data_IF_032310860182
#
_entry.id   IF_032310860182
#
_cell.length_a   1.000
_cell.length_b   1.000
_cell.length_c   1.000
_cell.angle_alpha   90.00
_cell.angle_beta   90.00
_cell.angle_gamma   90.00
#
_symmetry.space_group_name_H-M   'P 1'
#
loop_
_entity.id
_entity.type
_entity.pdbx_description
1 polymer ?
#
# COMPACT_ATOMS: atom_id res chain seq x y z
N UNK A 1 8.07 9.32 -23.37
CA UNK A 1 8.64 10.00 -22.25
C UNK A 1 7.16 11.22 -21.88
N UNK A 2 6.47 11.64 -22.91
CA UNK A 2 5.72 12.85 -22.66
C UNK A 2 4.30 12.13 -22.42
N UNK A 3 3.72 10.92 -22.62
CA UNK A 3 2.50 10.39 -22.17
C UNK A 3 2.54 9.84 -20.52
N UNK A 4 3.39 9.40 -20.13
CA UNK A 4 3.63 9.59 -18.46
C UNK A 4 3.59 10.40 -18.12
N UNK A 5 4.27 11.96 -18.25
CA UNK A 5 3.80 13.00 -17.58
C UNK A 5 2.18 13.29 -17.35
N UNK A 6 1.52 13.05 -18.80
CA UNK A 6 0.52 13.76 -18.52
C UNK A 6 -0.84 12.75 -17.63
N UNK A 7 -0.31 11.51 -17.17
CA UNK A 7 -1.25 10.80 -16.67
C UNK A 7 -0.81 10.79 -14.95
N UNK A 8 0.62 10.86 -14.68
CA UNK A 8 1.16 11.02 -13.33
C UNK A 8 0.77 12.11 -12.13
N UNK A 9 -0.03 13.41 -13.27
CA UNK A 9 -0.14 14.75 -13.09
C UNK A 9 -1.67 14.24 -13.00
N UNK A 10 -2.23 14.06 -13.39
CA UNK A 10 -4.23 13.99 -13.90
C UNK A 10 -4.61 13.16 -13.36
N UNK A 11 -4.75 11.83 -12.19
CA UNK A 11 -5.42 11.28 -11.70
C UNK A 11 -5.48 10.30 -10.37
N UNK A 12 -5.25 11.29 -9.74
CA UNK A 12 -5.15 11.42 -8.36
C UNK A 12 -4.68 10.02 -7.57
N UNK A 13 -4.27 10.06 -6.88
CA UNK A 13 -3.82 9.66 -5.01
C UNK A 13 -3.54 8.16 -5.04
N UNK A 14 -4.58 7.34 -5.36
CA UNK A 14 -4.70 5.62 -5.36
C UNK A 14 -3.96 5.03 -6.34
N UNK A 15 -4.06 5.46 -7.66
CA UNK A 15 -3.53 4.64 -8.47
C UNK A 15 -1.68 5.05 -8.37
N UNK A 16 -1.16 4.11 -9.28
CA UNK A 16 -0.01 3.85 -9.34
C UNK A 16 1.48 4.96 -9.63
N UNK A 17 0.55 5.83 -10.65
CA UNK A 17 1.17 7.41 -10.08
C UNK A 17 1.51 7.57 -9.48
N UNK A 18 0.39 7.76 -8.58
CA UNK A 18 0.32 8.94 -7.30
C UNK A 18 0.80 8.18 -6.44
N UNK A 19 1.08 6.38 -5.53
CA UNK A 19 1.24 5.87 -4.57
C UNK A 19 3.00 5.42 -4.85
N UNK A 20 3.03 4.93 -6.41
CA UNK A 20 4.23 4.50 -6.51
C UNK A 20 5.80 5.38 -6.29
N UNK A 21 6.41 5.53 -5.61
CA UNK A 21 7.45 6.41 -5.30
C UNK A 21 8.59 5.54 -5.85
N UNK A 22 9.73 6.15 -5.69
CA UNK A 22 11.36 5.58 -5.59
C UNK A 22 11.51 5.79 -4.06
N UNK A 23 12.41 4.55 -3.96
CA UNK A 23 13.07 4.43 -2.31
C UNK A 23 14.51 4.26 -3.04
N UNK A 24 15.27 5.00 -2.41
CA UNK A 24 16.61 4.81 -2.14
C UNK A 24 17.32 4.76 -0.47
N UNK A 25 17.89 4.06 -0.53
CA UNK A 25 18.84 3.89 0.88
C UNK A 25 19.90 3.51 0.93
N UNK A 26 20.70 4.14 1.86
CA UNK A 26 22.39 4.29 1.24
C UNK A 26 22.95 3.71 2.78
N UNK A 27 23.11 2.75 3.40
CA UNK A 27 24.20 2.93 4.38
C UNK A 27 25.46 1.82 4.26
N UNK A 28 26.80 2.39 3.96
CA UNK A 28 27.84 2.09 3.54
C UNK A 28 28.44 0.99 5.05
N UNK A 29 28.60 -0.45 4.35
CA UNK A 29 28.48 -1.61 5.41
C UNK A 29 27.58 -2.00 5.75
N UNK A 30 26.56 -1.44 5.36
CA UNK A 30 24.93 -2.78 6.07
C UNK A 30 23.87 -2.97 4.61
N UNK A 31 23.94 -1.56 4.07
CA UNK A 31 23.13 -1.53 2.86
C UNK A 31 24.02 -2.06 2.00
N UNK A 32 23.43 -3.76 1.09
CA UNK A 32 24.54 -3.85 -0.18
C UNK A 32 24.47 -2.55 -1.33
N UNK A 33 25.67 -1.95 -2.06
CA UNK A 33 26.00 -1.34 -2.78
C UNK A 33 25.44 -1.84 -4.11
N UNK A 34 24.66 -0.87 -4.82
CA UNK A 34 24.47 -0.94 -6.54
C UNK A 34 22.83 -2.38 -6.80
N UNK A 35 22.59 -2.53 -5.45
CA UNK A 35 21.51 -3.52 -5.91
C UNK A 35 20.35 -2.82 -6.29
N UNK A 36 18.99 -3.34 -6.43
CA UNK A 36 17.58 -2.92 -6.91
C UNK A 36 16.84 -4.23 -6.23
N UNK A 37 15.78 -3.95 -5.98
CA UNK A 37 15.04 -4.89 -5.12
C UNK A 37 13.39 -4.40 -5.43
N UNK A 38 12.55 -4.96 -6.05
CA UNK A 38 10.98 -5.10 -6.23
C UNK A 38 9.84 -5.19 -5.16
N UNK A 39 10.47 -5.63 -4.10
CA UNK A 39 9.43 -5.63 -2.73
C UNK A 39 8.37 -4.51 -2.61
N UNK A 40 7.63 -5.03 -2.45
CA UNK A 40 6.37 -4.41 -2.23
C UNK A 40 6.68 -3.49 -0.72
N UNK A 41 6.34 -2.63 -0.45
CA UNK A 41 6.20 -1.81 0.59
C UNK A 41 5.85 -0.37 0.77
N UNK A 42 5.09 0.04 2.09
CA UNK A 42 4.86 1.35 1.94
C UNK A 42 5.15 1.93 3.49
N UNK A 43 4.73 3.39 3.48
CA UNK A 43 5.13 4.62 4.36
C UNK A 43 5.31 4.03 5.92
N UNK A 44 4.21 3.52 6.00
CA UNK A 44 3.93 2.51 7.14
C UNK A 44 4.76 1.71 7.73
N UNK A 45 5.27 0.93 6.38
CA UNK A 45 6.70 -0.26 7.10
C UNK A 45 8.09 1.12 7.53
N UNK A 46 8.33 2.04 7.19
CA UNK A 46 9.77 2.81 8.01
C UNK A 46 9.56 2.36 9.11
N UNK A 47 8.83 2.59 10.02
CA UNK A 47 8.89 2.98 11.23
C UNK A 47 9.45 0.89 12.30
N UNK A 48 8.53 0.22 11.58
CA UNK A 48 9.20 -1.21 12.12
C UNK A 48 10.50 -1.65 11.63
N UNK A 49 10.90 -1.19 10.46
CA UNK A 49 12.15 -1.08 9.62
C UNK A 49 13.27 -0.71 10.57
N UNK A 50 13.01 0.81 10.95
CA UNK A 50 13.81 1.83 11.86
C UNK A 50 14.19 0.70 12.71
N UNK A 51 12.90 0.83 13.62
CA UNK A 51 13.22 -0.13 14.96
C UNK A 51 13.48 -1.86 15.08
N UNK A 52 13.64 -2.38 14.07
CA UNK A 52 14.35 -3.81 13.62
C UNK A 52 16.26 -3.54 13.45
N UNK A 53 16.06 -2.50 12.63
CA UNK A 53 17.53 -2.20 12.69
C UNK A 53 18.37 -1.40 13.76
N UNK A 54 17.49 -0.99 14.23
CA UNK A 54 18.21 -0.05 15.70
C UNK A 54 17.83 -1.51 16.80
N UNK A 55 17.43 -2.65 16.64
CA UNK A 55 17.13 -3.47 17.42
C UNK A 55 15.99 -3.60 18.71
N UNK A 56 15.22 -2.21 18.13
CA UNK A 56 13.77 -2.28 18.92
C UNK A 56 13.06 -2.84 18.98
N UNK A 57 12.55 -4.39 19.40
CA UNK A 57 11.73 -5.34 18.94
C UNK A 57 10.72 -5.25 20.02
N UNK A 58 10.78 -4.42 21.05
CA UNK A 58 9.22 -4.10 21.98
C UNK A 58 8.49 -3.28 21.63
N UNK A 59 8.79 -1.96 20.29
CA UNK A 59 8.17 -1.21 19.87
C UNK A 59 6.80 -0.97 20.14
N UNK A 60 5.93 -2.02 19.77
CA UNK A 60 4.78 -1.72 19.79
C UNK A 60 4.16 -1.92 21.17
N UNK A 61 4.49 -2.98 22.16
CA UNK A 61 4.86 -2.12 23.45
C UNK A 61 5.19 -1.04 24.15
N UNK A 62 5.96 -0.55 23.75
CA UNK A 62 6.74 1.08 24.47
C UNK A 62 6.04 1.84 23.67
N UNK A 63 5.69 1.90 22.33
CA UNK A 63 4.80 2.94 21.76
C UNK A 63 3.11 2.92 21.69
N UNK A 64 2.82 1.74 21.99
CA UNK A 64 1.07 1.78 21.93
C UNK A 64 1.00 2.82 23.25
N UNK A 65 -0.22 3.66 22.59
CA UNK A 65 -0.80 4.65 24.03
C UNK A 65 -1.05 3.83 25.03
N UNK A 66 -1.02 4.49 26.50
CA UNK A 66 -1.22 4.28 27.33
C UNK A 66 -2.70 4.07 27.69
N UNK A 67 -3.56 4.44 26.99
CA UNK A 67 -5.11 4.14 26.78
C UNK A 67 -5.48 2.79 25.78
N UNK A 68 -4.46 2.34 25.19
CA UNK A 68 -5.12 1.02 24.51
C UNK A 68 -5.12 1.01 23.43
N UNK A 69 -5.57 2.48 22.91
CA UNK A 69 -6.60 2.42 21.46
C UNK A 69 -5.74 2.46 20.21
N UNK A 70 -4.66 2.13 20.64
CA UNK A 70 -3.34 1.67 19.06
C UNK A 70 -2.39 0.51 20.02
N UNK A 71 -3.03 -0.84 19.95
CA UNK A 71 -2.19 -2.23 20.12
C UNK A 71 -1.41 -2.48 19.08
N UNK A 72 -1.13 -1.85 17.52
CA UNK A 72 -0.64 -2.61 16.81
C UNK A 72 0.02 -1.28 15.54
N UNK A 73 0.81 -2.19 14.99
CA UNK A 73 1.18 -1.11 13.74
C UNK A 73 0.77 -1.89 12.47
N UNK A 74 0.61 -0.92 11.51
CA UNK A 74 -0.40 -2.09 10.16
C UNK A 74 1.35 -2.41 9.06
N UNK A 75 2.53 -1.64 9.80
CA UNK A 75 3.52 -2.09 8.89
C UNK A 75 4.59 -3.44 9.61
N UNK A 76 4.99 -3.64 7.76
CA UNK A 76 6.06 -5.28 7.64
C UNK A 76 7.35 -4.42 8.13
N UNK A 77 8.50 -4.64 8.61
CA UNK A 77 10.02 -4.31 8.56
C UNK A 77 10.54 -4.91 7.14
N UNK A 78 10.82 -4.04 6.42
CA UNK A 78 11.83 -4.87 5.19
C UNK A 78 13.49 -4.69 5.19
N UNK A 79 13.67 -4.07 6.97
CA UNK A 79 15.23 -4.24 7.21
C UNK A 79 15.92 -5.61 6.04
N UNK A 80 14.76 -7.01 6.55
CA UNK A 80 16.05 -7.79 5.64
C UNK A 80 16.04 -7.74 4.01
N UNK A 81 15.19 -6.93 3.47
CA UNK A 81 15.48 -6.65 1.84
C UNK A 81 16.18 -5.69 1.88
N UNK A 82 16.61 -4.84 2.43
CA UNK A 82 17.11 -3.43 2.90
C UNK A 82 18.66 -4.56 2.99
N UNK A 83 18.97 -5.30 3.87
CA UNK A 83 20.16 -5.60 4.31
C UNK A 83 20.61 -6.81 3.52
N UNK A 84 19.89 -6.98 2.33
CA UNK A 84 20.35 -8.02 0.99
C UNK A 84 19.84 -9.90 1.69
N UNK A 85 19.30 -10.33 2.78
CA UNK A 85 19.15 -11.00 3.63
C UNK A 85 17.40 -11.22 2.96
N UNK A 86 17.39 -13.01 2.62
CA UNK A 86 16.60 -13.55 1.71
C UNK A 86 15.32 -14.24 2.38
N UNK A 87 15.40 -14.17 3.37
CA UNK A 87 13.59 -14.06 3.88
C UNK A 87 12.96 -12.64 4.29
N UNK A 88 12.08 -12.26 3.32
CA UNK A 88 11.55 -10.95 3.90
C UNK A 88 9.98 -10.94 4.15
N UNK A 89 9.32 -11.02 4.55
CA UNK A 89 7.77 -10.58 5.19
C UNK A 89 7.34 -10.15 4.13
N UNK A 90 6.15 -10.59 3.39
CA UNK A 90 5.36 -9.60 2.38
C UNK A 90 4.16 -9.66 3.56
N UNK A 91 3.67 -8.28 2.55
CA UNK A 91 1.79 -7.83 2.95
C UNK A 91 0.82 -8.83 1.97
N UNK A 92 -0.14 -9.53 3.15
CA UNK A 92 -1.08 -10.08 2.30
C UNK A 92 -1.84 -8.76 1.30
N UNK A 93 -2.15 -7.97 1.17
CA UNK A 93 -2.11 -6.40 0.67
C UNK A 93 -2.01 -5.27 1.55
N UNK A 94 -2.04 -3.89 1.10
CA UNK A 94 -2.16 -2.75 1.40
C UNK A 94 -3.37 -2.17 0.77
N UNK A 95 -3.31 -1.11 1.30
CA UNK A 95 -5.09 -0.07 1.91
C UNK A 95 -4.34 1.12 1.82
N UNK A 96 -5.13 2.31 1.19
CA UNK A 96 -5.09 3.39 1.56
C UNK A 96 -6.73 4.51 0.87
N UNK A 97 -6.77 4.70 2.01
CA UNK A 97 -7.77 6.29 1.57
C UNK A 97 -7.80 7.80 1.48
N UNK A 98 -8.24 8.11 0.42
CA UNK A 98 -8.08 9.55 0.20
C UNK A 98 -9.22 10.40 -0.10
N UNK A 99 -9.73 10.81 0.47
CA UNK A 99 -10.86 11.95 0.81
C UNK A 99 -11.06 13.02 0.12
N UNK A 100 -10.14 13.64 -0.71
CA UNK A 100 -9.87 14.60 -1.46
C UNK A 100 -10.77 14.27 -3.13
N UNK A 101 -10.24 13.28 -3.06
CA UNK A 101 -10.79 12.45 -4.45
C UNK A 101 -11.68 11.72 -4.62
N UNK A 102 -12.12 11.36 -2.91
CA UNK A 102 -12.75 10.01 -2.77
C UNK A 102 -12.39 9.10 -3.24
N UNK A 103 -12.10 8.64 -2.97
CA UNK A 103 -10.96 7.12 -3.50
C UNK A 103 -10.38 6.24 -2.47
N UNK A 104 -10.38 4.98 -2.81
CA UNK A 104 -9.84 3.88 -1.84
C UNK A 104 -9.12 2.92 -2.79
N UNK A 105 -8.12 2.66 -2.28
CA UNK A 105 -6.76 2.26 -3.09
C UNK A 105 -6.95 0.30 -2.21
N UNK A 106 -6.53 -0.32 -3.20
CA UNK A 106 -6.28 -2.05 -2.20
C UNK A 106 -5.31 -2.64 -3.16
N UNK A 107 -4.23 -2.97 -2.82
CA UNK A 107 -3.27 -4.02 -3.89
C UNK A 107 -3.55 -5.21 -3.14
N UNK A 108 -3.23 -6.06 -3.87
CA UNK A 108 -3.33 -7.55 -3.21
C UNK A 108 -1.95 -8.39 -4.71
N UNK A 109 -0.92 -8.38 -4.30
CA UNK A 109 -0.09 -8.77 -5.34
C UNK A 109 -0.20 -8.28 -6.32
N UNK A 110 -0.17 -8.89 -7.68
CA UNK A 110 -0.90 -8.25 -8.66
C UNK A 110 -2.09 -7.14 -8.88
N UNK A 111 -2.75 -7.40 -8.49
CA UNK A 111 -4.11 -6.95 -8.20
C UNK A 111 -4.43 -5.71 -7.80
N UNK A 112 -4.85 -4.41 -8.42
CA UNK A 112 -4.66 -3.11 -7.72
C UNK A 112 -6.31 -2.82 -8.02
N UNK A 113 -7.15 -2.73 -7.26
CA UNK A 113 -8.63 -2.13 -6.79
C UNK A 113 -8.42 -0.27 -6.54
N UNK A 114 -9.15 0.78 -7.90
CA UNK A 114 -9.37 1.59 -7.10
C UNK A 114 -10.67 2.26 -6.89
N UNK A 115 -11.69 2.18 -5.51
CA UNK A 115 -12.56 2.57 -5.65
C UNK A 115 -12.67 3.96 -5.80
N UNK A 116 -13.73 4.49 -6.61
CA UNK A 116 -13.58 5.81 -6.98
C UNK A 116 -15.33 6.32 -6.78
N UNK A 117 -15.58 7.07 -6.04
CA UNK A 117 -16.68 7.74 -5.70
C UNK A 117 -17.78 6.30 -5.42
N UNK A 118 -17.44 5.34 -4.89
CA UNK A 118 -17.88 3.79 -4.50
C UNK A 118 -17.84 3.22 -5.82
N UNK A 119 -17.62 3.18 -7.06
CA UNK A 119 -17.25 2.31 -8.39
C UNK A 119 -15.64 1.90 -8.23
N UNK A 120 -15.63 0.63 -8.09
CA UNK A 120 -14.50 -0.50 -7.97
C UNK A 120 -13.81 -0.30 -10.17
N UNK A 121 -12.51 0.58 -9.99
CA UNK A 121 -12.46 -0.57 -11.23
C UNK A 121 -10.91 -1.67 -10.80
N UNK A 122 -10.52 -2.28 -11.43
CA UNK A 122 -9.96 -3.13 -10.79
C UNK A 122 -8.71 -3.67 -12.34
N UNK A 123 -7.33 -3.98 -11.79
CA UNK A 123 -5.83 -3.63 -12.59
C UNK A 123 -5.14 -4.85 -12.28
N UNK A 124 -4.76 -5.54 -13.60
CA UNK A 124 -3.73 -6.47 -12.92
C UNK A 124 -2.35 -5.71 -13.54
N UNK A 125 -1.52 -5.49 -12.34
CA UNK A 125 -0.44 -4.94 -12.79
C UNK A 125 1.07 -5.19 -13.12
N UNK A 126 0.98 -6.53 -13.50
CA UNK A 126 1.68 -7.26 -14.24
C UNK A 126 1.65 -7.11 -15.85
N UNK A 127 0.54 -6.82 -15.93
CA UNK A 127 0.38 -6.86 -17.51
C UNK A 127 -0.19 -4.95 -17.76
N UNK A 128 -0.56 -4.61 -16.86
CA UNK A 128 -1.30 -3.31 -17.41
C UNK A 128 -0.41 -2.40 -15.60
N UNK A 129 0.81 -2.04 -16.05
CA UNK A 129 1.21 -1.34 -14.59
C UNK A 129 0.50 0.22 -15.12
N UNK A 130 0.10 0.50 -15.76
CA UNK A 130 -0.60 2.30 -16.26
C UNK A 130 -1.64 2.66 -15.94
N UNK A 131 -2.36 1.07 -15.31
CA UNK A 131 -3.99 0.99 -15.26
C UNK A 131 -4.41 1.60 -16.00
N UNK A 132 -4.62 1.54 -17.59
CA UNK A 132 -5.11 1.58 -18.64
C UNK A 132 -6.71 0.57 -18.89
N UNK A 133 -6.76 -0.80 -18.65
CA UNK A 133 -7.40 -1.41 -18.86
C UNK A 133 -8.31 -1.92 -17.45
N UNK A 134 -9.41 -1.31 -17.15
CA UNK A 134 -10.32 -1.54 -16.21
C UNK A 134 -11.18 -3.39 -16.06
N UNK A 135 -10.76 -4.17 -15.85
CA UNK A 135 -11.15 -5.76 -15.85
C UNK A 135 -11.98 -5.92 -14.55
N UNK A 136 -12.84 -5.13 -13.64
CA UNK A 136 -13.62 -5.72 -12.72
C UNK A 136 -14.48 -6.70 -13.54
N UNK A 137 -15.23 -6.30 -14.60
CA UNK A 137 -16.24 -7.21 -15.09
C UNK A 137 -15.90 -8.16 -15.05
N UNK A 138 -14.74 -8.26 -15.30
CA UNK A 138 -14.02 -9.86 -15.81
C UNK A 138 -13.58 -10.99 -14.62
N UNK A 139 -13.26 -10.22 -13.69
CA UNK A 139 -12.70 -10.65 -12.35
C UNK A 139 -13.74 -10.31 -11.29
N UNK A 140 -14.77 -10.47 -11.11
CA UNK A 140 -15.70 -10.05 -10.41
C UNK A 140 -15.74 -10.74 -8.68
N UNK A 141 -15.25 -11.80 -8.52
CA UNK A 141 -14.43 -12.66 -7.58
C UNK A 141 -13.20 -11.98 -7.08
N UNK A 142 -12.71 -11.20 -7.78
CA UNK A 142 -11.21 -10.57 -6.83
C UNK A 142 -11.87 -9.08 -6.41
N UNK A 143 -12.91 -8.56 -7.31
CA UNK A 143 -13.22 -7.59 -7.06
C UNK A 143 -14.59 -7.80 -5.25
N UNK A 144 -14.87 -8.66 -5.39
CA UNK A 144 -15.56 -8.96 -3.75
C UNK A 144 -14.52 -9.27 -2.77
N UNK A 145 -13.74 -10.21 -3.24
CA UNK A 145 -12.27 -10.74 -2.15
C UNK A 145 -11.68 -9.21 -1.67
N UNK A 146 -11.69 -8.24 -2.56
CA UNK A 146 -11.16 -6.73 -2.24
C UNK A 146 -11.98 -5.72 -2.07
N UNK A 147 -12.90 -6.01 -1.98
CA UNK A 147 -14.01 -4.99 -1.27
C UNK A 147 -14.21 -5.53 0.20
N UNK A 148 -13.89 -7.20 0.82
CA UNK A 148 -14.26 -7.55 2.25
C UNK A 148 -13.03 -6.52 2.78
N UNK A 149 -11.65 -6.80 2.18
CA UNK A 149 -10.64 -5.95 2.75
C UNK A 149 -10.86 -4.74 3.25
N UNK A 150 -11.61 -4.20 2.06
CA UNK A 150 -12.70 -1.98 2.05
C UNK A 150 -13.21 -2.04 3.34
N UNK A 151 -13.84 -3.32 3.73
CA UNK A 151 -14.92 -3.26 4.57
C UNK A 151 -14.51 -3.46 6.14
N UNK A 152 -13.35 -4.46 5.91
CA UNK A 152 -13.02 -4.90 7.21
C UNK A 152 -11.53 -3.68 7.92
N UNK A 153 -11.08 -3.09 6.95
CA UNK A 153 -9.70 -1.95 7.01
C UNK A 153 -10.62 -0.26 7.31
N UNK A 154 -11.67 -0.29 6.61
CA UNK A 154 -12.63 0.36 6.90
C UNK A 154 -12.97 1.41 8.32
N UNK A 155 -12.20 2.83 8.87
CA UNK A 155 -12.64 3.19 10.12
C UNK A 155 -13.22 4.39 9.93
N UNK A 156 -14.57 4.67 10.02
CA UNK A 156 -15.55 5.23 9.84
C UNK A 156 -14.92 6.85 10.41
N UNK A 157 -14.87 7.92 10.04
CA UNK A 157 -14.24 9.07 10.76
C UNK A 157 -15.13 10.32 9.91
N UNK A 158 -15.64 11.22 10.80
CA UNK A 158 -16.83 12.46 10.43
C UNK A 158 -15.70 12.96 9.58
N UNK A 159 -14.33 13.96 9.74
CA UNK A 159 -13.67 14.63 9.32
C UNK A 159 -12.91 14.46 7.91
N UNK A 160 -13.16 12.47 7.73
CA UNK A 160 -12.22 11.96 6.79
C UNK A 160 -13.49 10.82 6.18
N UNK A 161 -13.80 11.74 5.43
CA UNK A 161 -15.17 10.26 4.84
C UNK A 161 -14.98 10.07 3.36
N UNK A 162 -14.85 8.80 3.00
CA UNK A 162 -14.82 8.08 1.15
C UNK A 162 -16.31 7.49 1.36
N UNK A 163 -16.72 7.30 0.07
CA UNK A 163 -17.65 6.06 -0.18
C UNK A 163 -17.37 5.12 -0.74
N UNK A 164 -17.84 3.74 0.47
CA UNK A 164 -17.74 2.91 0.52
C UNK A 164 -18.35 2.14 -1.22
N UNK A 165 -17.84 0.74 -1.67
CA UNK A 165 -18.35 0.64 -2.83
C UNK A 165 -19.98 -0.22 -2.39
N UNK A 166 -20.87 -0.64 -2.83
CA UNK A 166 -21.82 -1.41 -2.47
C UNK A 166 -21.67 -3.28 -1.71
N UNK A 167 -22.05 -3.16 -1.26
CA UNK A 167 -22.38 -4.47 -0.54
C UNK A 167 -23.31 -5.27 -1.21
N UNK A 168 -22.73 -6.43 -1.79
CA UNK A 168 -23.39 -7.45 -2.45
C UNK A 168 -24.22 -8.36 -1.57
#
# INVERSE_FOLDING_TARGET
MQLLKKRILQDGKCYEGGIRIPFIARWPGHVPAGTANDHICAFYDLMPTFCEIIGEKNYVKKYANKNKEVDYFDGISFAPTLLGKKKQKEHDFLYWEFNETNQIGVRMGDWKMVVKKGVPFLYNLATDIHEDNNVADQHPEIVEKMKTIIFAQHTPNPYFSVTLPEKK
#
